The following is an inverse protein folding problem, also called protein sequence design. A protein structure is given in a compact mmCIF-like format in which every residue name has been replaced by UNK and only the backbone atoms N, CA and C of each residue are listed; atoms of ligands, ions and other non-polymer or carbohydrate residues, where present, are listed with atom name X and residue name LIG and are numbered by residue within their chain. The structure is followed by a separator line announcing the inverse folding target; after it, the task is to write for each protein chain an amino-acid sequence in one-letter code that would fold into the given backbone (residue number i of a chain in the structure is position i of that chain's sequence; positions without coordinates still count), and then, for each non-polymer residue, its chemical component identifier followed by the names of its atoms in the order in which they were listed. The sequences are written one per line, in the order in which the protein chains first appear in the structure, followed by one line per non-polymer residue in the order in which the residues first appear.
data_IF_817615450652
#
_entry.id   IF_817615450652
#
_cell.length_a   1.000
_cell.length_b   1.000
_cell.length_c   1.000
_cell.angle_alpha   90.00
_cell.angle_beta   90.00
_cell.angle_gamma   90.00
#
_symmetry.space_group_name_H-M   'P 1'
#
loop_
_entity.id
_entity.type
_entity.pdbx_description
1 polymer ?
#
# COMPACT_ATOMS: atom_id res chain seq x y z
N UNK A 1 21.89 -21.96 -11.65
CA UNK A 1 22.15 -20.34 -11.39
C UNK A 1 20.90 -19.76 -11.11
N UNK A 2 20.12 -20.33 -9.94
CA UNK A 2 18.52 -19.35 -10.11
C UNK A 2 18.13 -18.09 -9.64
N UNK A 3 18.05 -17.15 -10.54
CA UNK A 3 17.97 -15.77 -10.63
C UNK A 3 17.02 -16.20 -9.41
N UNK A 4 17.63 -15.33 -8.07
CA UNK A 4 16.62 -14.76 -6.89
C UNK A 4 16.21 -13.20 -7.38
N UNK A 5 15.29 -13.01 -8.35
CA UNK A 5 14.93 -12.16 -9.07
C UNK A 5 13.14 -11.44 -8.03
N UNK A 6 13.51 -12.29 -6.92
CA UNK A 6 12.34 -11.66 -5.92
C UNK A 6 13.22 -10.34 -5.26
N UNK A 7 12.45 -9.32 -4.42
CA UNK A 7 13.03 -8.64 -3.94
C UNK A 7 12.30 -9.60 -2.19
N UNK A 8 13.38 -8.97 -1.47
CA UNK A 8 13.73 -9.34 -0.15
C UNK A 8 12.46 -8.74 0.27
N UNK A 9 11.90 -9.69 1.35
CA UNK A 9 10.65 -9.72 2.32
C UNK A 9 10.56 -8.58 3.18
N UNK A 10 11.43 -8.09 3.57
CA UNK A 10 11.45 -6.92 4.74
C UNK A 10 11.83 -5.59 3.82
N UNK A 11 12.39 -5.73 2.52
CA UNK A 11 12.03 -4.74 1.84
C UNK A 11 10.56 -4.44 1.27
N UNK A 12 9.90 -5.22 0.39
CA UNK A 12 8.73 -5.27 0.33
C UNK A 12 7.59 -4.48 1.47
N UNK A 13 8.07 -5.22 2.42
CA UNK A 13 7.46 -4.73 4.06
C UNK A 13 7.33 -3.04 3.74
N UNK A 14 8.85 -2.56 3.89
CA UNK A 14 9.06 -1.35 4.26
C UNK A 14 8.10 -0.44 2.75
N UNK A 15 8.62 -0.76 2.23
CA UNK A 15 7.83 0.08 0.93
C UNK A 15 6.39 0.06 0.85
N UNK A 16 5.73 -1.14 1.26
CA UNK A 16 4.59 -0.63 1.35
C UNK A 16 3.99 -0.11 2.76
N UNK A 17 4.58 -0.46 3.38
CA UNK A 17 4.36 0.71 5.04
C UNK A 17 4.51 2.43 4.30
N UNK A 18 5.36 1.99 4.21
CA UNK A 18 6.10 3.68 3.53
C UNK A 18 4.82 4.28 2.73
N UNK A 19 4.05 3.84 1.33
CA UNK A 19 3.57 3.53 0.49
C UNK A 19 1.77 4.01 1.34
N UNK A 20 1.64 3.33 2.72
CA UNK A 20 0.45 3.14 3.40
C UNK A 20 0.48 4.51 3.49
N UNK A 21 1.83 4.76 4.46
CA UNK A 21 1.90 6.18 4.94
C UNK A 21 1.80 7.51 4.06
N UNK A 22 1.78 7.91 2.90
CA UNK A 22 2.00 8.53 2.02
C UNK A 22 0.49 8.29 0.97
N UNK A 23 0.00 7.61 1.35
CA UNK A 23 -1.58 7.61 0.70
C UNK A 23 -2.68 8.08 1.77
N UNK A 24 -2.45 7.78 3.05
CA UNK A 24 -3.44 8.53 4.17
C UNK A 24 -3.23 9.93 4.05
N UNK A 25 -1.64 10.34 3.77
CA UNK A 25 -1.19 11.56 3.61
C UNK A 25 -2.35 12.50 2.50
N UNK A 26 -2.14 11.85 1.64
CA UNK A 26 -2.90 11.98 0.30
C UNK A 26 -4.24 12.06 0.64
N UNK A 27 -4.82 11.13 1.01
CA UNK A 27 -6.58 11.24 1.25
C UNK A 27 -6.91 12.25 1.57
N UNK A 28 -5.68 13.32 2.65
CA UNK A 28 -6.57 13.95 3.17
C UNK A 28 -6.31 15.45 1.82
N UNK A 29 -5.88 15.48 1.11
CA UNK A 29 -5.25 16.26 0.01
C UNK A 29 -6.08 16.19 -1.22
N UNK A 30 -7.50 15.12 -0.95
CA UNK A 30 -8.36 14.97 -2.00
C UNK A 30 -9.37 16.05 -1.69
N UNK A 31 -9.90 16.47 -3.10
CA UNK A 31 -10.56 17.60 -3.36
C UNK A 31 -12.13 17.55 -3.57
N UNK A 32 -12.83 17.88 -1.93
CA UNK A 32 -14.49 17.57 -1.48
C UNK A 32 -15.01 17.37 -2.99
N UNK A 33 -15.36 17.71 -3.80
CA UNK A 33 -16.41 17.91 -5.19
C UNK A 33 -15.55 16.21 -5.94
N UNK A 34 -14.84 15.86 -5.77
CA UNK A 34 -14.36 14.56 -6.31
C UNK A 34 -14.02 13.16 -4.76
N UNK A 35 -14.06 13.55 -4.19
CA UNK A 35 -14.02 12.78 -3.24
C UNK A 35 -14.74 11.23 -2.88
N UNK A 36 -15.72 10.99 -3.70
CA UNK A 36 -16.04 9.77 -4.11
C UNK A 36 -15.19 8.79 -4.53
N UNK A 37 -14.73 9.27 -5.96
CA UNK A 37 -13.95 7.90 -6.80
C UNK A 37 -12.53 7.72 -5.91
N UNK A 38 -12.05 9.35 -5.60
CA UNK A 38 -10.60 9.58 -5.08
C UNK A 38 -10.58 8.49 -3.77
N UNK A 39 -11.53 8.83 -2.84
CA UNK A 39 -11.50 7.82 -1.58
C UNK A 39 -11.83 6.87 -1.89
N UNK A 40 -12.58 5.87 -2.18
CA UNK A 40 -12.95 4.43 -2.56
C UNK A 40 -11.86 4.48 -3.11
N UNK A 41 -10.64 4.52 -4.48
CA UNK A 41 -9.63 3.65 -4.63
C UNK A 41 -8.51 4.38 -4.03
N UNK A 42 -8.52 4.97 -2.48
CA UNK A 42 -7.57 5.28 -1.86
C UNK A 42 -7.49 4.09 -0.71
N UNK A 43 -8.86 3.60 -0.20
CA UNK A 43 -9.25 2.71 0.40
C UNK A 43 -9.18 1.26 0.33
N UNK A 44 -9.07 1.04 -1.45
CA UNK A 44 -8.98 -0.44 -1.85
C UNK A 44 -7.34 -0.22 -2.03
N UNK A 45 -6.17 1.01 -2.35
CA UNK A 45 -5.14 0.61 -2.56
C UNK A 45 -4.64 0.69 -0.98
N UNK A 46 -5.04 1.38 0.41
CA UNK A 46 -4.79 0.98 1.75
C UNK A 46 -5.24 -0.32 1.96
N UNK A 47 -6.33 -0.69 1.78
CA UNK A 47 -6.73 -2.25 1.77
C UNK A 47 -5.86 -3.50 1.18
N UNK A 48 -5.24 -3.55 0.12
CA UNK A 48 -4.54 -4.28 -0.63
C UNK A 48 -3.05 -4.39 0.03
N UNK A 49 -2.47 -3.00 0.51
CA UNK A 49 -1.28 -2.75 0.85
C UNK A 49 -1.42 -3.65 2.55
N UNK A 50 -2.27 -3.70 3.21
CA UNK A 50 -2.64 -4.02 4.56
C UNK A 50 -2.48 -6.14 4.59
N UNK A 51 -3.51 -5.87 3.60
CA UNK A 51 -3.83 -7.48 3.32
C UNK A 51 -2.26 -8.08 2.76
N UNK A 52 -1.63 -7.46 2.04
CA UNK A 52 -0.40 -7.90 1.45
C UNK A 52 1.00 -7.86 2.52
N UNK A 53 1.12 -6.55 3.60
CA UNK A 53 1.96 -6.91 4.36
C UNK A 53 1.38 -8.07 5.40
N UNK A 54 0.04 -8.24 5.95
CA UNK A 54 -0.10 -9.48 6.63
C UNK A 54 0.29 -10.77 6.01
N UNK A 55 0.12 -10.77 5.02
CA UNK A 55 0.56 -12.33 4.24
C UNK A 55 2.01 -12.45 4.48
N UNK A 56 2.44 -10.62 4.12
CA UNK A 56 4.10 -10.78 4.54
C UNK A 56 4.22 -11.01 6.26
N UNK A 57 3.77 -10.72 7.40
CA UNK A 57 4.07 -10.95 8.70
C UNK A 57 3.77 -12.46 9.29
N UNK A 58 2.65 -13.51 8.43
CA UNK A 58 2.33 -14.28 8.69
C UNK A 58 2.92 -15.88 8.16
N UNK A 59 3.72 -15.55 7.17
CA UNK A 59 4.55 -16.68 6.91
C UNK A 59 5.61 -16.96 7.61
#
# INVERSE_FOLDING_TARGET
MGENNGWEREVVITELTKGKGLMLQLQNHFNPMKQGVCQYLAAEILSSYRVTIWCLKDR
#
